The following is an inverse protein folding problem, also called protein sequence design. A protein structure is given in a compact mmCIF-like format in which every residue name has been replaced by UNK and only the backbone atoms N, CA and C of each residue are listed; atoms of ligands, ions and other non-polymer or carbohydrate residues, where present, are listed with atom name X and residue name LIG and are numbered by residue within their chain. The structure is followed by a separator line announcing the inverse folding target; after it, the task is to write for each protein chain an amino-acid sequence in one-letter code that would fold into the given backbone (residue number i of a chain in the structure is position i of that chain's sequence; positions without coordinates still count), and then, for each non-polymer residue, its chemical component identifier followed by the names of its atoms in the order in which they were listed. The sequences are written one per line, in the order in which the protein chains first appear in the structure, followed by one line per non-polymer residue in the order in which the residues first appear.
data_IF_652912976555
#
_entry.id   IF_652912976555
#
_cell.length_a   1.000
_cell.length_b   1.000
_cell.length_c   1.000
_cell.angle_alpha   90.00
_cell.angle_beta   90.00
_cell.angle_gamma   90.00
#
_symmetry.space_group_name_H-M   'P 1'
#
loop_
_entity.id
_entity.type
_entity.pdbx_description
1 polymer ?
#
# COMPACT_ATOMS: atom_id res chain seq x y z
N UNK A 1 -13.30 5.43 19.73
CA UNK A 1 -12.41 4.41 18.74
C UNK A 1 -12.15 3.41 19.84
N UNK A 2 -12.17 1.76 19.67
CA UNK A 2 -11.08 1.32 20.95
C UNK A 2 -9.98 1.03 20.06
N UNK A 3 -8.87 1.06 20.85
CA UNK A 3 -7.43 0.88 20.65
C UNK A 3 -7.59 -0.12 20.12
N UNK A 4 -6.95 -0.51 18.96
CA UNK A 4 -6.57 -1.97 18.13
C UNK A 4 -5.90 -2.86 19.53
N UNK A 5 -5.85 -3.95 19.70
CA UNK A 5 -4.94 -4.91 20.07
C UNK A 5 -3.39 -4.24 19.55
N UNK A 6 -2.30 -5.30 20.26
CA UNK A 6 -0.99 -5.20 19.90
C UNK A 6 -0.27 -6.84 19.44
N UNK A 7 -0.83 -7.38 18.64
CA UNK A 7 -0.88 -9.10 19.00
C UNK A 7 -1.03 -9.71 17.65
N UNK A 8 -0.91 -9.02 16.68
CA UNK A 8 -1.47 -9.36 15.23
C UNK A 8 -0.81 -10.49 15.05
N UNK A 9 -0.64 -11.58 14.41
CA UNK A 9 0.03 -12.49 13.68
C UNK A 9 0.50 -11.62 11.94
N UNK A 10 -0.31 -10.39 11.43
CA UNK A 10 0.21 -10.35 10.59
C UNK A 10 -0.54 -8.50 10.58
N UNK A 11 0.52 -7.50 10.13
CA UNK A 11 0.44 -6.36 9.90
C UNK A 11 0.04 -5.84 8.08
N UNK A 12 -0.54 -5.24 7.63
CA UNK A 12 -0.56 -4.59 6.48
C UNK A 12 -0.35 -3.08 6.60
N UNK A 13 0.31 -2.31 5.78
CA UNK A 13 0.17 -0.96 5.59
C UNK A 13 -0.03 -0.44 4.23
N UNK A 14 -0.84 0.42 4.24
CA UNK A 14 -1.25 0.65 2.10
C UNK A 14 -1.53 2.44 2.85
N UNK A 15 -1.12 3.71 2.51
CA UNK A 15 -1.53 4.75 2.89
C UNK A 15 -0.54 5.91 2.15
N UNK A 16 -1.00 6.75 2.32
CA UNK A 16 -0.64 8.27 1.31
C UNK A 16 -1.10 8.94 0.38
N UNK A 17 -2.30 8.27 -0.62
CA UNK A 17 -3.04 8.38 -1.64
C UNK A 17 -3.86 9.80 -1.14
N UNK A 18 -3.92 10.29 0.13
CA UNK A 18 -5.03 11.44 0.38
C UNK A 18 -3.98 12.32 0.53
N UNK A 19 -2.48 12.19 0.99
CA UNK A 19 -1.55 12.86 0.98
C UNK A 19 -1.17 13.86 -0.22
N UNK A 20 -1.10 12.50 -1.12
CA UNK A 20 -0.94 13.12 -2.74
C UNK A 20 -2.05 13.82 -2.67
N UNK A 21 -3.32 13.51 -2.70
CA UNK A 21 -4.39 14.28 -3.52
C UNK A 21 -4.73 15.91 -2.83
N UNK A 22 -4.15 15.75 -1.46
CA UNK A 22 -4.34 16.99 -0.88
C UNK A 22 -3.25 18.00 -0.89
N UNK A 23 -2.30 17.45 -2.14
CA UNK A 23 -0.91 18.29 -2.12
C UNK A 23 -0.16 18.74 -0.53
N UNK A 24 -0.42 17.77 0.40
CA UNK A 24 0.85 18.15 1.28
C UNK A 24 1.77 18.09 1.36
N UNK A 25 3.02 18.54 2.03
CA UNK A 25 4.38 18.53 1.64
C UNK A 25 4.57 17.46 1.45
N UNK A 26 5.93 16.64 0.89
CA UNK A 26 6.48 15.38 0.82
C UNK A 26 7.22 15.17 1.94
N UNK A 27 7.75 15.58 2.85
CA UNK A 27 8.55 16.04 4.11
C UNK A 27 7.62 15.70 5.31
N UNK A 28 6.10 15.68 5.17
CA UNK A 28 5.49 15.40 5.81
C UNK A 28 4.67 14.01 5.78
N UNK A 29 4.54 13.82 4.33
CA UNK A 29 4.14 12.12 4.00
C UNK A 29 5.70 11.20 4.97
N UNK A 30 7.28 11.76 4.53
CA UNK A 30 7.95 10.97 4.92
C UNK A 30 7.90 10.82 6.60
N UNK A 31 8.01 11.27 7.24
CA UNK A 31 7.88 11.78 8.73
C UNK A 31 6.19 10.97 9.46
N UNK A 32 5.52 10.79 8.41
CA UNK A 32 4.12 10.42 9.05
C UNK A 32 4.31 9.51 8.65
N UNK A 33 4.65 8.21 7.08
CA UNK A 33 4.17 7.16 7.26
C UNK A 33 5.64 6.48 7.93
N UNK A 34 6.84 6.73 8.54
CA UNK A 34 7.31 6.29 9.24
C UNK A 34 7.10 6.21 11.04
N UNK A 35 6.26 6.78 11.47
CA UNK A 35 5.26 6.98 12.23
C UNK A 35 4.53 5.67 12.60
N UNK A 36 3.71 5.51 11.11
CA UNK A 36 2.58 4.39 10.87
C UNK A 36 2.87 3.73 10.80
N UNK A 37 4.18 3.12 10.45
CA UNK A 37 4.58 2.29 9.94
C UNK A 37 5.22 1.58 11.25
N UNK A 38 6.17 2.22 12.45
CA UNK A 38 6.77 2.12 13.11
C UNK A 38 5.17 1.20 14.56
N UNK A 39 4.27 2.19 14.55
CA UNK A 39 3.27 1.79 15.03
C UNK A 39 2.87 0.53 14.26
N UNK A 40 2.44 0.37 12.77
CA UNK A 40 2.37 -1.22 12.21
C UNK A 40 3.09 -2.44 12.95
N UNK A 41 4.26 -1.78 13.44
CA UNK A 41 5.60 -2.67 13.80
C UNK A 41 4.91 -3.46 15.39
N UNK A 42 4.37 -2.17 16.00
CA UNK A 42 4.31 -1.97 17.25
C UNK A 42 2.61 -3.02 17.50
N UNK A 43 1.67 -3.07 16.54
CA UNK A 43 0.57 -3.85 16.66
C UNK A 43 1.21 -5.63 15.94
N UNK A 44 2.02 -5.80 15.52
CA UNK A 44 3.00 -6.95 14.91
C UNK A 44 3.62 -7.70 16.14
N UNK A 45 3.79 -6.58 17.46
CA UNK A 45 3.92 -7.32 18.53
C UNK A 45 5.73 -7.23 18.43
N UNK A 46 6.22 -5.99 17.48
CA UNK A 46 7.69 -5.66 17.26
C UNK A 46 8.30 -6.83 16.16
N UNK A 47 7.55 -7.26 15.82
CA UNK A 47 8.48 -8.33 14.73
C UNK A 47 7.75 -8.04 13.54
N UNK A 48 8.67 -7.51 12.63
CA UNK A 48 8.72 -6.89 11.41
C UNK A 48 8.38 -7.97 10.72
N UNK A 49 9.34 -9.13 10.62
CA UNK A 49 8.71 -10.14 9.07
C UNK A 49 6.94 -10.78 9.44
N UNK A 50 6.30 -10.05 10.65
CA UNK A 50 4.87 -9.67 10.01
C UNK A 50 4.32 -8.59 9.73
N UNK A 51 4.96 -7.67 9.72
CA UNK A 51 4.42 -6.89 8.49
C UNK A 51 5.00 -6.28 7.27
N UNK A 52 3.88 -6.10 6.35
CA UNK A 52 3.95 -5.35 4.96
C UNK A 52 3.85 -4.22 4.53
N UNK A 53 3.71 -4.05 3.76
CA UNK A 53 4.14 -2.92 2.91
C UNK A 53 3.55 -2.84 1.90
N UNK A 54 1.80 -1.80 1.27
CA UNK A 54 1.50 -2.09 -0.23
C UNK A 54 1.72 -0.46 -1.03
N UNK A 55 1.79 -0.81 -2.12
CA UNK A 55 1.48 0.38 -3.07
C UNK A 55 0.66 1.09 -3.28
N UNK A 56 0.49 2.64 -3.27
CA UNK A 56 -0.50 3.20 -4.03
C UNK A 56 -1.23 3.12 -5.58
N UNK A 57 -1.85 2.48 -5.21
CA UNK A 57 -2.91 2.33 -6.91
C UNK A 57 -2.64 3.82 -8.12
N UNK A 58 -2.73 3.65 -9.20
CA UNK A 58 -2.27 4.62 -9.94
C UNK A 58 -3.95 5.33 -10.33
N UNK A 59 -4.82 6.00 -9.43
CA UNK A 59 -5.71 6.26 -9.46
C UNK A 59 -5.77 7.60 -10.66
N UNK A 60 -5.21 7.71 -11.30
CA UNK A 60 -5.07 9.07 -12.54
C UNK A 60 -5.57 8.16 -13.55
N UNK A 61 -5.25 7.21 -13.92
CA UNK A 61 -6.27 6.16 -14.71
C UNK A 61 -7.60 6.30 -14.95
N UNK A 62 -8.28 6.64 -13.91
CA UNK A 62 -9.52 6.82 -13.32
C UNK A 62 -10.26 7.88 -14.03
N UNK A 63 -11.93 7.93 -14.95
CA UNK A 63 -12.35 9.18 -15.13
C UNK A 63 -11.93 10.16 -14.26
N UNK A 64 -12.67 10.14 -13.16
CA UNK A 64 -11.72 11.01 -11.92
C UNK A 64 -10.69 11.64 -11.98
N UNK A 65 -9.52 10.93 -12.09
CA UNK A 65 -8.28 10.93 -12.26
C UNK A 65 -7.67 11.63 -13.24
N UNK A 66 -8.01 11.38 -14.58
CA UNK A 66 -7.75 11.45 -15.34
C UNK A 66 -8.46 12.96 -15.91
N UNK A 67 -9.20 14.24 -15.18
CA UNK A 67 -9.84 15.50 -15.49
C UNK A 67 -8.62 16.01 -14.08
N UNK A 68 -7.57 15.32 -13.44
CA UNK A 68 -7.36 16.17 -12.48
C UNK A 68 -5.89 15.80 -12.99
N UNK A 69 -5.30 15.26 -14.37
CA UNK A 69 -3.65 15.06 -15.29
C UNK A 69 -3.25 13.74 -14.30
N UNK A 70 -3.63 13.05 -15.23
CA UNK A 70 -2.85 11.22 -15.12
C UNK A 70 -1.28 11.51 -15.19
N UNK A 71 -0.78 12.45 -15.92
CA UNK A 71 0.66 11.98 -15.86
C UNK A 71 1.17 12.76 -14.55
N UNK A 72 1.02 13.82 -13.95
CA UNK A 72 0.75 14.16 -13.03
C UNK A 72 0.98 13.61 -11.57
N UNK A 73 -0.11 12.48 -11.44
CA UNK A 73 -0.64 11.77 -10.83
C UNK A 73 0.01 10.83 -10.71
N UNK A 74 0.49 9.97 -11.83
CA UNK A 74 1.44 9.08 -11.82
C UNK A 74 2.55 9.24 -11.67
N UNK A 75 3.02 10.97 -12.09
CA UNK A 75 5.04 10.94 -11.03
C UNK A 75 5.09 10.79 -9.67
N UNK A 76 3.69 11.49 -9.06
CA UNK A 76 3.61 11.25 -7.70
C UNK A 76 3.45 10.87 -6.88
N UNK A 77 2.94 9.44 -7.09
CA UNK A 77 2.21 8.58 -6.51
C UNK A 77 3.55 7.50 -6.71
N UNK A 78 4.73 7.72 -7.68
CA UNK A 78 5.64 7.03 -8.02
C UNK A 78 6.89 7.39 -6.98
N UNK A 79 6.94 8.88 -6.50
CA UNK A 79 7.72 9.31 -5.84
C UNK A 79 7.04 8.97 -3.88
N UNK A 80 6.14 9.00 -3.78
CA UNK A 80 5.16 8.43 -2.53
C UNK A 80 5.63 7.04 -2.41
N UNK A 81 5.50 6.07 -3.04
CA UNK A 81 5.75 4.55 -3.34
C UNK A 81 7.38 4.43 -3.33
N UNK A 82 8.10 5.17 -4.05
CA UNK A 82 9.50 5.39 -3.56
C UNK A 82 10.16 5.64 -2.26
N UNK A 83 10.02 6.55 -1.56
CA UNK A 83 9.98 6.80 -0.01
C UNK A 83 9.33 5.53 1.01
N UNK A 84 7.91 5.00 0.65
CA UNK A 84 7.59 4.11 1.23
C UNK A 84 8.05 2.74 0.95
N UNK A 85 9.00 2.47 -0.13
CA UNK A 85 9.68 1.42 -0.25
C UNK A 85 11.04 1.36 0.17
N UNK A 86 11.51 3.06 0.16
CA UNK A 86 13.20 3.10 0.74
C UNK A 86 12.82 2.97 2.50
N UNK A 87 11.98 3.30 3.12
CA UNK A 87 11.67 3.31 4.52
C UNK A 87 11.52 1.86 5.15
N UNK A 88 10.30 1.04 4.43
CA UNK A 88 10.29 -0.20 4.41
C UNK A 88 11.24 -1.00 4.82
N UNK A 89 12.36 -0.96 3.26
CA UNK A 89 13.88 -1.52 3.31
C UNK A 89 14.55 -0.97 4.10
N UNK A 90 14.96 0.20 5.15
CA UNK A 90 15.33 0.48 6.03
C UNK A 90 15.20 -0.74 7.42
N UNK A 91 13.88 -1.69 7.32
CA UNK A 91 13.55 -1.81 8.49
C UNK A 91 13.21 -3.36 8.11
N UNK A 92 13.83 -4.12 7.17
CA UNK A 92 13.67 -5.27 6.25
C UNK A 92 12.15 -5.65 6.03
N UNK A 93 11.37 -4.79 5.92
CA UNK A 93 10.19 -5.04 5.64
C UNK A 93 10.10 -4.91 4.46
N UNK A 94 8.91 -5.99 3.53
CA UNK A 94 8.58 -6.24 1.98
C UNK A 94 7.64 -5.24 1.85
N UNK A 95 7.90 -4.90 0.18
CA UNK A 95 7.37 -3.86 -0.13
C UNK A 95 6.10 -4.56 -1.42
N UNK A 96 4.80 -4.49 -1.46
CA UNK A 96 4.30 -5.42 -2.50
C UNK A 96 3.63 -4.20 -3.38
N UNK A 97 4.28 -4.07 -4.43
CA UNK A 97 3.66 -3.48 -5.25
C UNK A 97 2.18 -3.57 -6.08
N UNK A 98 1.03 -3.17 -6.33
CA UNK A 98 0.13 -3.42 -6.84
C UNK A 98 -0.23 -2.22 -7.79
N UNK A 99 0.45 -1.32 -7.94
CA UNK A 99 0.11 -0.14 -9.07
C UNK A 99 0.02 -0.73 -10.77
N UNK A 100 1.04 -1.45 -10.93
CA UNK A 100 0.88 -1.88 -12.31
C UNK A 100 -0.86 -2.99 -12.75
N UNK A 101 -1.28 -3.15 -11.63
CA UNK A 101 -2.58 -3.47 -11.76
C UNK A 101 -3.91 -2.71 -11.88
N UNK A 102 -3.69 -1.37 -11.12
CA UNK A 102 -4.63 -0.29 -11.82
C UNK A 102 -4.36 0.33 -13.17
N UNK A 103 -2.88 0.46 -13.46
CA UNK A 103 -2.87 0.43 -15.26
C UNK A 103 -3.62 -0.22 -16.25
N UNK A 104 -4.06 -1.40 -15.57
CA UNK A 104 -5.10 -2.20 -16.72
C UNK A 104 -6.39 -1.68 -16.81
N UNK A 105 -6.91 -0.44 -16.03
CA UNK A 105 -7.97 0.33 -16.31
C UNK A 105 -8.22 1.08 -17.41
N UNK A 106 -6.79 1.37 -18.24
CA UNK A 106 -6.98 2.02 -19.57
C UNK A 106 -7.14 1.72 -20.70
N UNK A 107 -7.50 0.20 -20.56
CA UNK A 107 -7.48 -1.13 -21.73
C UNK A 107 -9.17 -1.09 -21.34
N UNK A 108 -9.30 -1.66 -19.72
CA UNK A 108 -10.51 -2.37 -19.54
C UNK A 108 -11.17 -1.50 -18.70
N UNK A 109 -12.33 -0.42 -18.42
CA UNK A 109 -12.80 -0.20 -17.29
C UNK A 109 -13.57 -0.94 -16.26
N UNK A 110 -13.75 -2.04 -16.59
CA UNK A 110 -13.81 -3.24 -15.32
C UNK A 110 -13.11 -3.12 -14.11
N UNK A 111 -12.25 -2.36 -14.11
CA UNK A 111 -11.52 -2.48 -13.31
C UNK A 111 -11.54 -1.06 -12.31
N UNK A 112 -12.43 -0.19 -12.72
CA UNK A 112 -12.91 1.04 -12.14
C UNK A 112 -14.45 0.68 -11.32
N UNK A 113 -15.00 1.29 -10.11
CA UNK A 113 -15.98 1.23 -9.83
C UNK A 113 -17.23 2.62 -10.22
N UNK A 114 -18.37 2.04 -9.84
CA UNK A 114 -19.45 2.75 -10.41
C UNK A 114 -19.43 4.07 -10.02
N UNK A 115 -18.45 4.78 -8.79
CA UNK A 115 -18.42 6.03 -8.77
C UNK A 115 -17.26 6.77 -9.47
N UNK A 116 -16.20 6.06 -10.42
CA UNK A 116 -15.51 6.20 -11.40
C UNK A 116 -14.48 7.21 -11.17
N UNK A 117 -14.23 6.71 -9.31
CA UNK A 117 -12.61 6.48 -8.91
C UNK A 117 -11.75 5.81 -8.37
N UNK A 118 -12.74 4.70 -7.52
CA UNK A 118 -12.17 3.66 -6.30
C UNK A 118 -12.45 2.49 -7.15
N UNK A 119 -10.69 1.68 -7.04
CA UNK A 119 -10.57 0.20 -8.00
C UNK A 119 -11.81 -0.36 -7.52
N UNK A 120 -12.65 -1.59 -8.46
CA UNK A 120 -13.53 -1.91 -8.94
C UNK A 120 -13.18 -3.84 -7.49
N UNK A 121 -13.95 -4.41 -7.36
CA UNK A 121 -13.68 -5.47 -6.93
C UNK A 121 -12.85 -6.70 -8.13
N UNK A 122 -13.14 -6.26 -9.09
CA UNK A 122 -12.67 -7.01 -10.09
C UNK A 122 -10.59 -6.73 -9.62
N UNK A 123 -10.21 -5.19 -9.32
CA UNK A 123 -9.17 -5.31 -9.10
C UNK A 123 -8.61 -5.35 -7.80
N UNK A 124 -9.35 -5.64 -6.74
CA UNK A 124 -9.47 -5.59 -5.68
C UNK A 124 -8.55 -7.40 -5.40
N UNK A 125 -9.79 -8.03 -6.19
CA UNK A 125 -9.12 -9.36 -6.35
C UNK A 125 -7.47 -9.21 -6.83
N UNK A 126 -7.33 -8.86 -8.23
CA UNK A 126 -5.84 -9.31 -7.97
C UNK A 126 -5.20 -8.47 -7.26
N UNK A 127 -5.48 -7.27 -6.53
CA UNK A 127 -4.52 -6.98 -5.81
C UNK A 127 -4.18 -8.27 -4.50
N UNK A 128 -5.00 -8.92 -4.25
CA UNK A 128 -5.45 -10.31 -3.11
C UNK A 128 -4.40 -11.25 -4.04
N UNK A 129 -4.13 -11.18 -5.47
CA UNK A 129 -3.47 -12.52 -5.80
C UNK A 129 -2.02 -12.05 -5.88
N UNK A 130 -1.62 -10.99 -6.30
CA UNK A 130 -0.38 -10.64 -5.90
C UNK A 130 0.03 -10.73 -4.54
N UNK A 131 -0.71 -10.27 -3.43
CA UNK A 131 -0.45 -10.01 -1.91
C UNK A 131 0.02 -11.70 -1.81
N UNK A 132 -1.01 -12.57 -2.05
CA UNK A 132 -1.48 -13.74 -1.25
C UNK A 132 0.03 -14.70 -1.05
N UNK A 133 0.79 -14.64 -2.67
CA UNK A 133 2.09 -15.31 -2.04
C UNK A 133 3.17 -15.10 -1.31
N UNK A 134 3.48 -13.61 -1.35
CA UNK A 134 4.38 -13.16 -0.31
C UNK A 134 3.79 -13.58 1.58
N UNK A 135 2.42 -13.60 1.35
CA UNK A 135 1.84 -13.05 3.22
C UNK A 135 2.09 -14.79 3.45
N UNK A 136 1.71 -15.99 2.44
CA UNK A 136 2.02 -17.28 2.73
C UNK A 136 3.62 -17.35 3.30
N UNK A 137 4.30 -17.02 2.84
CA UNK A 137 5.55 -17.16 2.59
C UNK A 137 6.08 -16.72 4.34
N UNK A 138 5.53 -15.41 4.66
CA UNK A 138 6.03 -14.96 5.79
C UNK A 138 5.41 -15.31 6.93
N UNK A 139 3.64 -16.22 6.91
CA UNK A 139 3.31 -17.00 7.88
C UNK A 139 4.38 -18.45 8.04
N UNK A 140 4.54 -18.90 6.72
CA UNK A 140 5.09 -20.27 6.85
C UNK A 140 6.92 -19.85 7.62
N UNK A 141 7.81 -18.89 7.13
CA UNK A 141 9.12 -18.55 7.92
C UNK A 141 8.89 -18.28 9.18
N UNK A 142 7.30 -17.34 9.84
CA UNK A 142 7.50 -17.32 11.23
C UNK A 142 6.98 -18.39 12.15
N UNK A 143 6.97 -19.39 11.49
CA UNK A 143 6.83 -21.13 12.02
C UNK A 143 7.90 -21.69 12.65
N UNK A 144 8.97 -20.90 12.00
CA UNK A 144 10.33 -22.01 12.47
C UNK A 144 11.52 -21.12 13.00
N UNK A 145 11.20 -20.08 13.62
CA UNK A 145 11.95 -19.22 14.57
C UNK A 145 11.44 -19.78 15.97
N UNK A 146 10.73 -20.82 16.47
CA UNK A 146 10.28 -21.33 17.73
C UNK A 146 10.80 -22.44 17.78
N UNK A 147 12.44 -22.84 18.40
CA UNK A 147 13.10 -23.84 19.21
C UNK A 147 13.89 -23.20 19.72
#
# INVERSE_FOLDING_TARGET
EKEPSSNYDLVSLLIGVNNQYRGYPIDQYKKEFKELLLQAITFANGDTTKVFVVSIPNYGVTPFGMEKGEDTIRQELLIYDSIADSISSEMDIPFINITPVSEKAKEDPSYIASDQLHPSGKQYKEWVELILPEVKLMLNNSSSSTN
#
